data_IF_967235553604
#
_entry.id   IF_967235553604
#
_cell.length_a   1.000
_cell.length_b   1.000
_cell.length_c   1.000
_cell.angle_alpha   90.00
_cell.angle_beta   90.00
_cell.angle_gamma   90.00
#
_symmetry.space_group_name_H-M   'P 1'
#
loop_
_entity.id
_entity.type
_entity.pdbx_description
1 polymer ?
#
# COMPACT_ATOMS: atom_id res chain seq x y z
N UNK A 1 2.51 -15.36 -1.73
CA UNK A 1 3.58 -14.48 -2.42
C UNK A 1 4.41 -14.97 -2.94
N UNK A 2 5.35 -14.70 -3.93
CA UNK A 2 6.66 -14.14 -3.92
C UNK A 2 8.09 -13.87 -3.37
N UNK A 3 8.70 -14.44 -3.21
CA UNK A 3 10.10 -13.92 -2.07
C UNK A 3 10.02 -12.51 -2.13
N UNK A 4 10.54 -11.81 -1.29
CA UNK A 4 10.87 -10.28 -1.17
C UNK A 4 12.08 -9.34 -2.09
N UNK A 5 12.90 -10.64 -2.21
CA UNK A 5 14.25 -10.25 -3.52
C UNK A 5 13.69 -10.01 -4.68
N UNK A 6 13.24 -10.86 -5.15
CA UNK A 6 12.24 -10.95 -6.91
C UNK A 6 11.71 -10.07 -7.06
N UNK A 7 10.69 -9.58 -5.60
CA UNK A 7 10.31 -8.09 -6.23
C UNK A 7 10.52 -7.29 -5.74
N UNK A 8 11.84 -6.76 -5.14
CA UNK A 8 13.03 -5.41 -5.67
C UNK A 8 13.35 -5.83 -6.86
N UNK A 9 13.83 -7.02 -7.09
CA UNK A 9 14.20 -6.62 -8.65
C UNK A 9 13.33 -6.24 -9.74
N UNK A 10 12.18 -6.96 -9.78
CA UNK A 10 10.91 -6.07 -10.53
C UNK A 10 11.30 -4.92 -10.66
N UNK A 11 10.92 -4.49 -9.01
CA UNK A 11 10.29 -2.66 -8.96
C UNK A 11 11.94 -1.76 -9.64
N UNK A 12 13.24 -2.51 -9.75
CA UNK A 12 14.39 -2.30 -10.23
C UNK A 12 14.22 -2.36 -11.45
N UNK A 13 13.89 -3.43 -11.87
CA UNK A 13 14.00 -3.72 -13.30
C UNK A 13 12.60 -2.17 -13.73
N UNK A 14 12.04 -2.46 -13.44
CA UNK A 14 10.69 -1.72 -13.78
C UNK A 14 11.00 -0.23 -13.63
N UNK A 15 11.71 0.32 -12.53
CA UNK A 15 12.32 1.67 -12.50
C UNK A 15 13.22 2.16 -14.03
N UNK A 16 14.40 1.03 -13.99
CA UNK A 16 15.21 1.10 -14.97
C UNK A 16 14.98 1.29 -16.57
N UNK A 17 13.14 0.69 -16.96
CA UNK A 17 12.92 0.62 -17.98
C UNK A 17 12.33 2.26 -18.31
N UNK A 18 11.97 2.70 -16.92
CA UNK A 18 11.66 4.46 -16.97
C UNK A 18 10.09 4.68 -16.27
N UNK A 19 10.17 3.40 -15.65
CA UNK A 19 8.69 3.38 -14.64
C UNK A 19 8.72 4.34 -13.71
N UNK A 20 7.72 5.68 -13.64
CA UNK A 20 7.54 6.59 -12.47
C UNK A 20 6.91 6.45 -11.40
N UNK A 21 6.48 5.27 -11.61
CA UNK A 21 5.24 5.01 -10.63
C UNK A 21 5.27 3.21 -10.22
N UNK A 22 5.51 3.11 -9.18
CA UNK A 22 5.33 1.09 -9.12
C UNK A 22 4.16 1.06 -7.93
N UNK A 23 3.24 -0.06 -8.65
CA UNK A 23 2.34 -0.53 -7.78
C UNK A 23 3.09 -1.57 -6.99
N UNK A 24 3.06 -1.92 -5.60
CA UNK A 24 2.98 -3.26 -4.83
C UNK A 24 2.16 -3.67 -4.12
N UNK A 25 1.69 -4.76 -4.14
CA UNK A 25 0.82 -5.24 -3.68
C UNK A 25 1.61 -5.52 -1.75
N UNK A 26 0.63 -5.57 -0.98
CA UNK A 26 1.08 -5.54 0.27
C UNK A 26 1.27 -7.22 0.51
N UNK A 27 2.38 -7.34 1.25
CA UNK A 27 2.21 -9.13 1.98
C UNK A 27 1.25 -9.09 2.74
N UNK A 28 -0.25 -10.09 2.41
CA UNK A 28 -1.06 -10.60 3.16
C UNK A 28 -1.10 -11.79 4.25
N UNK A 29 -0.41 -12.13 4.30
CA UNK A 29 0.32 -12.89 5.03
C UNK A 29 0.63 -11.95 6.25
N UNK A 30 1.74 -11.54 6.33
CA UNK A 30 1.67 -10.09 7.27
C UNK A 30 0.64 -9.64 7.69
N UNK A 31 0.20 -9.33 6.85
CA UNK A 31 -1.16 -8.73 7.41
C UNK A 31 -2.34 -9.15 8.14
N UNK A 32 -2.43 -10.86 7.48
CA UNK A 32 -3.64 -11.04 8.34
C UNK A 32 -2.81 -11.84 9.22
N UNK A 33 -1.42 -12.35 9.56
CA UNK A 33 -1.08 -12.53 10.76
C UNK A 33 -0.73 -11.24 11.50
N UNK A 34 -1.41 -10.24 11.27
CA UNK A 34 -1.07 -9.03 12.35
C UNK A 34 0.28 -8.61 12.23
N UNK A 35 1.03 -8.62 11.46
CA UNK A 35 2.61 -8.38 11.70
C UNK A 35 3.33 -7.57 10.51
N UNK A 36 2.76 -6.41 11.27
CA UNK A 36 2.78 -5.03 11.03
C UNK A 36 4.06 -4.63 10.66
N UNK A 37 5.22 -4.92 11.97
CA UNK A 37 6.57 -4.36 11.58
C UNK A 37 7.17 -5.07 10.23
N UNK A 38 6.65 -6.21 10.27
CA UNK A 38 7.46 -7.27 8.60
C UNK A 38 6.79 -6.67 7.77
N UNK A 39 5.19 -5.98 7.61
CA UNK A 39 5.00 -5.19 6.73
C UNK A 39 5.12 -3.47 6.36
N UNK A 40 6.04 -3.04 7.36
CA UNK A 40 6.51 -1.80 7.57
C UNK A 40 7.86 -2.00 6.94
N UNK A 41 8.61 -3.19 7.34
CA UNK A 41 10.38 -3.47 6.71
C UNK A 41 9.99 -3.60 5.31
N UNK A 42 8.88 -4.49 4.72
CA UNK A 42 8.65 -4.54 3.44
C UNK A 42 8.74 -3.52 2.42
N UNK A 43 7.79 -2.50 2.89
CA UNK A 43 7.42 -1.42 2.42
C UNK A 43 8.50 -0.48 2.44
N UNK A 44 9.09 -0.41 3.52
CA UNK A 44 10.32 0.79 3.30
C UNK A 44 11.45 -0.03 2.61
N UNK A 45 11.67 -1.20 1.98
CA UNK A 45 12.56 -1.68 1.83
C UNK A 45 12.53 -1.70 0.21
N UNK A 46 10.88 -1.57 -0.21
CA UNK A 46 10.30 -1.54 -1.48
C UNK A 46 10.50 0.26 -1.83
N UNK A 47 10.17 1.20 -0.75
CA UNK A 47 10.44 2.77 -0.82
C UNK A 47 11.78 3.00 -1.27
N UNK A 48 12.63 2.15 -0.69
CA UNK A 48 14.36 3.06 -0.92
C UNK A 48 14.86 2.27 -2.34
N UNK A 49 14.63 1.43 -2.90
CA UNK A 49 14.58 0.91 -4.29
C UNK A 49 13.81 1.94 -4.99
N UNK A 50 12.95 2.52 -4.66
CA UNK A 50 11.68 3.80 -5.56
C UNK A 50 13.00 4.79 -5.36
N UNK A 51 13.51 5.15 -4.49
CA UNK A 51 14.17 6.58 -4.12
C UNK A 51 13.56 7.69 -4.36
N UNK A 52 13.97 8.35 -5.08
CA UNK A 52 13.54 9.75 -6.20
C UNK A 52 13.10 9.56 -7.35
N UNK A 53 13.34 8.57 -7.97
CA UNK A 53 12.75 8.21 -9.26
C UNK A 53 11.37 7.71 -9.31
N UNK A 54 10.96 7.24 -8.73
CA UNK A 54 9.72 6.88 -8.79
C UNK A 54 8.28 6.87 -7.78
N UNK A 55 7.39 7.28 -7.62
CA UNK A 55 6.51 6.94 -6.82
C UNK A 55 5.68 5.36 -6.43
N UNK A 56 5.98 5.37 -5.03
CA UNK A 56 5.61 4.03 -4.53
C UNK A 56 3.98 4.07 -4.25
N UNK A 57 3.38 3.21 -4.45
CA UNK A 57 1.74 2.86 -4.79
C UNK A 57 1.62 1.34 -3.72
N UNK A 58 0.90 1.57 -3.04
CA UNK A 58 1.12 -0.01 -2.07
C UNK A 58 -0.54 -0.33 -1.90
N UNK A 59 -0.65 -1.62 -2.87
CA UNK A 59 -2.32 -1.93 -2.60
C UNK A 59 -2.37 -2.57 -1.87
N UNK A 60 -2.88 -3.07 -0.94
CA UNK A 60 -3.67 -3.21 0.21
C UNK A 60 -4.91 -4.78 0.43
N UNK A 61 -4.86 -4.98 -0.94
CA UNK A 61 -5.71 -5.94 -1.19
C UNK A 61 -7.12 -6.31 -0.21
N UNK A 62 -7.78 -4.98 0.30
CA UNK A 62 -8.19 -5.07 0.85
C UNK A 62 -10.18 -5.85 1.30
N UNK A 63 -10.51 -6.72 0.19
CA UNK A 63 -11.17 -8.11 0.00
C UNK A 63 -10.45 -9.28 0.90
N UNK A 64 -8.85 -9.44 1.19
CA UNK A 64 -8.50 -10.47 1.85
C UNK A 64 -8.41 -10.00 3.19
N UNK A 65 -8.49 -8.93 3.52
CA UNK A 65 -7.55 -8.30 4.75
C UNK A 65 -8.65 -8.77 6.21
N UNK A 66 -9.71 -9.26 4.91
CA UNK A 66 -11.15 -10.10 6.89
C UNK A 66 -11.57 -8.92 7.29
N UNK A 67 -10.95 -7.71 8.02
CA UNK A 67 -11.61 -6.74 8.84
C UNK A 67 -11.04 -5.49 8.65
N UNK A 68 -12.29 -4.65 9.03
CA UNK A 68 -11.53 -2.90 8.87
C UNK A 68 -10.75 -2.95 9.79
N UNK A 69 -10.43 -3.51 10.81
CA UNK A 69 -9.25 -3.04 11.47
C UNK A 69 -7.45 -3.17 11.38
N UNK A 70 -7.55 -4.58 9.92
CA UNK A 70 -6.74 -4.46 9.16
C UNK A 70 -6.26 -3.38 8.54
N UNK A 71 -7.57 -3.31 7.53
CA UNK A 71 -7.55 -2.29 6.55
C UNK A 71 -6.75 -0.83 7.38
N UNK A 72 -7.27 -0.45 8.07
CA UNK A 72 -6.88 0.72 8.99
C UNK A 72 -5.29 0.64 9.02
N UNK A 73 -5.05 -0.48 9.54
CA UNK A 73 -3.45 -0.46 10.31
C UNK A 73 -2.70 -0.78 9.41
N UNK A 74 -3.42 -1.68 7.88
CA UNK A 74 -2.19 -1.89 6.59
C UNK A 74 -1.77 -0.40 6.06
N UNK A 75 -2.89 0.45 6.04
CA UNK A 75 -3.20 1.94 5.47
C UNK A 75 -2.16 2.81 6.52
N UNK A 76 -2.29 3.02 7.55
CA UNK A 76 -1.20 3.76 8.67
C UNK A 76 0.62 2.66 8.58
N UNK A 77 0.68 1.97 8.63
CA UNK A 77 1.74 1.23 8.19
C UNK A 77 2.29 1.41 6.74
N UNK A 78 1.49 1.26 5.89
CA UNK A 78 1.87 2.02 4.28
C UNK A 78 2.66 3.01 4.68
N UNK A 79 1.31 3.86 4.77
CA UNK A 79 2.12 5.68 4.82
C UNK A 79 3.06 5.92 5.84
N UNK A 80 3.22 5.28 6.78
CA UNK A 80 5.07 5.43 8.08
C UNK A 80 5.85 5.06 7.32
N UNK A 81 5.33 4.15 6.52
CA UNK A 81 6.67 3.14 5.76
C UNK A 81 7.42 3.87 4.48
N UNK A 82 6.60 5.17 4.04
CA UNK A 82 6.77 5.81 3.03
C UNK A 82 5.76 5.48 1.66
N UNK A 83 4.87 5.00 1.78
CA UNK A 83 4.36 4.86 0.62
C UNK A 83 3.62 6.21 0.29
N UNK A 84 3.93 6.96 -1.03
CA UNK A 84 3.00 8.17 -1.81
C UNK A 84 1.85 7.80 -2.38
N UNK A 85 1.35 6.47 -2.49
CA UNK A 85 0.15 6.38 -2.29
C UNK A 85 -0.65 5.02 -1.83
N UNK A 86 -1.67 4.78 -1.08
CA UNK A 86 -2.58 3.48 -1.47
C UNK A 86 -3.85 3.73 -2.14
N UNK A 87 -3.48 1.81 -2.29
CA UNK A 87 -4.85 1.30 -3.30
C UNK A 87 -5.43 0.50 -2.85
N UNK A 88 -7.16 0.46 -2.86
CA UNK A 88 -8.11 -0.92 -2.36
C UNK A 88 -7.31 -1.97 -2.61
N UNK A 89 -7.28 -2.51 -4.14
CA UNK A 89 -7.45 -3.69 -4.68
C UNK A 89 -6.64 -3.64 -6.12
N UNK A 90 -6.16 -4.47 -7.05
CA UNK A 90 -5.19 -4.94 -7.88
C UNK A 90 -6.54 -4.47 -9.34
N UNK A 91 -8.13 -4.31 -8.99
CA UNK A 91 -8.75 -4.71 -10.04
C UNK A 91 -9.28 -5.76 -10.47
N UNK A 92 -8.72 -7.19 -10.41
CA UNK A 92 -8.70 -8.33 -10.74
C UNK A 92 -9.57 -9.47 -9.76
N UNK A 93 -9.45 -8.57 -8.41
CA UNK A 93 -10.36 -9.29 -7.33
C UNK A 93 -12.11 -9.22 -7.10
N UNK A 94 -12.86 -10.34 -6.44
CA UNK A 94 -13.85 -10.77 -6.50
C UNK A 94 -14.60 -9.42 -5.72
N UNK A 95 -13.64 -8.65 -5.00
CA UNK A 95 -14.24 -7.55 -4.05
C UNK A 95 -13.48 -6.30 -4.26
N UNK A 96 -13.61 -5.56 -4.37
CA UNK A 96 -13.32 -4.36 -4.79
C UNK A 96 -13.31 -3.01 -3.97
N UNK A 97 -12.73 -1.98 -4.28
CA UNK A 97 -13.73 -0.62 -3.47
C UNK A 97 -14.77 -1.13 -2.75
N UNK A 98 -15.40 -1.24 -1.79
CA UNK A 98 -16.72 -0.71 -1.44
C UNK A 98 -16.61 0.90 -0.38
N UNK A 99 -17.99 1.37 -0.18
CA UNK A 99 -17.49 2.51 0.43
C UNK A 99 -17.28 2.26 2.26
N UNK A 100 -17.54 1.66 2.69
CA UNK A 100 -16.89 0.84 3.85
C UNK A 100 -15.74 0.95 4.02
N UNK A 101 -14.81 0.56 2.99
CA UNK A 101 -13.68 0.40 2.82
C UNK A 101 -12.72 1.43 3.22
N UNK A 102 -13.53 2.32 1.83
CA UNK A 102 -12.64 3.83 1.16
C UNK A 102 -13.11 4.50 2.66
N UNK A 103 -14.22 4.52 3.25
CA UNK A 103 -14.35 5.34 4.61
C UNK A 103 -12.73 5.59 5.94
N UNK A 104 -12.57 3.66 6.02
CA UNK A 104 -12.16 3.92 6.97
C UNK A 104 -10.31 3.81 6.27
N UNK A 105 -10.13 3.63 5.23
CA UNK A 105 -8.70 4.33 4.30
C UNK A 105 -8.68 5.70 4.72
N UNK A 106 -9.68 6.48 4.27
CA UNK A 106 -9.61 8.05 4.78
C UNK A 106 -9.39 8.69 5.73
N UNK A 107 -10.21 7.62 6.75
CA UNK A 107 -10.15 7.59 8.16
C UNK A 107 -8.55 7.88 8.39
N UNK A 108 -8.06 6.47 8.07
CA UNK A 108 -6.30 6.86 8.34
C UNK A 108 -5.53 7.58 7.99
N UNK A 109 -5.82 7.96 6.75
CA UNK A 109 -5.15 9.56 5.96
C UNK A 109 -5.39 10.50 6.99
N UNK A 110 -6.53 10.81 7.35
CA UNK A 110 -6.78 12.24 8.34
C UNK A 110 -6.23 12.27 9.37
N UNK A 111 -6.05 10.72 9.95
CA UNK A 111 -5.11 10.39 11.50
C UNK A 111 -4.21 10.26 11.18
N UNK A 112 -3.13 9.57 10.23
CA UNK A 112 -1.85 10.26 9.33
C UNK A 112 -1.68 11.86 9.51
N UNK A 113 -2.52 12.08 8.82
CA UNK A 113 -2.03 13.94 8.51
C UNK A 113 -2.05 14.60 9.80
N UNK A 114 -2.89 14.48 10.83
CA UNK A 114 -2.98 14.66 11.91
C UNK A 114 -1.81 14.90 13.24
N UNK A 115 -1.25 13.15 12.87
CA UNK A 115 0.05 12.98 13.56
C UNK A 115 1.50 13.41 12.81
N UNK A 116 1.18 13.27 11.60
CA UNK A 116 2.53 13.73 11.14
C UNK A 116 2.79 15.06 10.82
N UNK A 117 1.22 15.88 10.61
CA UNK A 117 1.80 17.57 9.29
C UNK A 117 1.98 17.22 8.27
N UNK A 118 1.62 15.70 7.12
CA UNK A 118 1.87 15.88 6.03
C UNK A 118 0.26 15.58 5.44
N UNK A 119 0.12 16.71 4.94
CA UNK A 119 -0.69 16.95 3.79
C UNK A 119 -0.95 15.95 2.44
N UNK A 120 -1.80 14.86 2.92
CA UNK A 120 -2.68 13.96 1.74
C UNK A 120 -0.85 13.09 0.98
N UNK A 121 -1.90 12.05 1.72
CA UNK A 121 -1.44 10.99 0.54
C UNK A 121 -2.71 10.31 -0.33
N UNK A 122 -2.86 10.60 -1.89
CA UNK A 122 -3.57 10.30 -2.51
C UNK A 122 -4.46 8.95 -2.59
N UNK A 123 -5.86 8.75 -2.00
CA UNK A 123 -5.79 6.66 -2.32
C UNK A 123 -6.21 7.21 -3.72
N UNK A 124 -6.16 6.88 -4.09
CA UNK A 124 -6.40 5.89 -5.78
C UNK A 124 -7.26 5.11 -6.09
N UNK A 125 -7.99 5.24 -6.17
CA UNK A 125 -9.52 4.20 -6.32
C UNK A 125 -9.29 3.88 -7.62
N UNK A 126 -9.03 2.63 -7.87
CA UNK A 126 -9.38 1.77 -9.22
C UNK A 126 -10.84 1.37 -9.56
N UNK A 127 -11.71 2.28 -9.74
CA UNK A 127 -12.76 1.91 -10.52
C UNK A 127 -14.19 1.88 -9.19
N UNK A 128 -14.62 3.09 -8.73
CA UNK A 128 -15.85 3.06 -8.60
C UNK A 128 -16.82 2.94 -10.01
N UNK A 129 -18.01 2.36 -10.06
CA UNK A 129 -18.75 1.77 -11.14
C UNK A 129 -17.77 1.05 -12.72
#
# INVERSE_FOLDING_TARGET
>A
QYPLKTRLQEITEAIDDGATEIDVVLNRTLALQRNWKGVYDEVCAMRAVCGGRAHLKTILAVGELGSYENVYAASMVCMLAGADFIKTSTGKESVNATLPVSLVMARAIQDFSDVCGIKCIPIRFLRLY
#
